data_IF_956418045406
#
_entry.id   IF_956418045406
#
_cell.length_a   1.000
_cell.length_b   1.000
_cell.length_c   1.000
_cell.angle_alpha   90.00
_cell.angle_beta   90.00
_cell.angle_gamma   90.00
#
_symmetry.space_group_name_H-M   'P 1'
#
loop_
_entity.id
_entity.type
_entity.pdbx_description
1 polymer ?
#
# COMPACT_ATOMS: atom_id res chain seq x y z
N UNK A 1 0.41 -36.51 -53.85
CA UNK A 1 0.30 -36.39 -52.51
C UNK A 1 0.93 -35.22 -51.76
N UNK A 2 1.57 -34.37 -51.85
CA UNK A 2 1.73 -32.75 -51.82
C UNK A 2 0.50 -32.10 -51.50
N UNK A 3 -0.44 -31.82 -52.53
CA UNK A 3 -1.45 -31.02 -52.01
C UNK A 3 -2.61 -31.51 -51.04
N UNK A 4 -2.79 -33.08 -50.60
CA UNK A 4 -3.75 -33.14 -49.60
C UNK A 4 -2.51 -33.18 -47.99
N UNK A 5 -1.39 -33.10 -48.29
CA UNK A 5 -0.78 -32.86 -46.95
C UNK A 5 -0.88 -31.49 -47.11
N UNK A 6 -1.18 -30.22 -47.76
CA UNK A 6 -1.21 -28.67 -47.38
C UNK A 6 -2.90 -28.57 -47.04
N UNK A 7 -3.64 -29.31 -47.32
CA UNK A 7 -5.36 -29.59 -46.63
C UNK A 7 -5.44 -29.60 -45.38
N UNK A 8 -4.78 -30.48 -45.01
CA UNK A 8 -4.07 -31.05 -44.15
C UNK A 8 -3.65 -30.24 -42.49
N UNK A 9 -2.73 -29.82 -43.10
CA UNK A 9 -1.99 -29.00 -42.17
C UNK A 9 -2.69 -27.11 -41.99
N UNK A 10 -3.35 -27.12 -42.92
CA UNK A 10 -4.57 -25.73 -42.92
C UNK A 10 -5.52 -26.52 -41.80
N UNK A 11 -6.67 -27.66 -42.10
CA UNK A 11 -7.53 -28.10 -41.47
C UNK A 11 -6.77 -28.21 -40.01
N UNK A 12 -5.91 -28.90 -39.72
CA UNK A 12 -5.25 -28.75 -38.25
C UNK A 12 -4.72 -27.58 -37.36
N UNK A 13 -3.91 -26.32 -38.48
CA UNK A 13 -4.12 -25.12 -37.91
C UNK A 13 -5.41 -24.22 -37.40
N UNK A 14 -6.74 -24.68 -38.39
CA UNK A 14 -7.95 -24.05 -38.12
C UNK A 14 -8.07 -24.51 -37.03
N UNK A 15 -8.27 -25.93 -36.51
CA UNK A 15 -8.61 -26.60 -35.52
C UNK A 15 -7.97 -25.77 -34.04
N UNK A 16 -6.97 -25.74 -34.41
CA UNK A 16 -5.63 -25.59 -33.33
C UNK A 16 -6.17 -24.14 -32.59
N UNK A 17 -6.54 -22.85 -33.95
CA UNK A 17 -6.60 -21.08 -33.90
C UNK A 17 -8.50 -21.80 -33.10
N UNK A 18 -9.30 -22.69 -33.66
CA UNK A 18 -11.02 -22.62 -32.98
C UNK A 18 -10.64 -23.48 -31.40
N UNK A 19 -9.59 -24.28 -31.15
CA UNK A 19 -9.66 -24.69 -29.74
C UNK A 19 -8.33 -23.38 -28.92
N UNK A 20 -7.84 -22.68 -29.56
CA UNK A 20 -7.11 -21.70 -28.87
C UNK A 20 -8.45 -20.45 -28.32
N UNK A 21 -9.03 -19.52 -29.25
CA UNK A 21 -9.77 -18.86 -29.13
C UNK A 21 -11.41 -19.41 -28.26
N UNK A 22 -11.78 -20.69 -28.78
CA UNK A 22 -12.56 -20.79 -27.43
C UNK A 22 -11.83 -21.28 -26.05
N UNK A 23 -10.83 -21.13 -25.81
CA UNK A 23 -10.29 -21.56 -24.58
C UNK A 23 -10.16 -20.28 -24.24
N UNK A 24 -9.82 -19.44 -24.52
CA UNK A 24 -9.50 -17.57 -24.09
C UNK A 24 -10.64 -17.61 -23.98
N UNK A 25 -11.63 -17.63 -24.42
CA UNK A 25 -13.15 -17.49 -23.93
C UNK A 25 -13.77 -18.17 -23.02
N UNK A 26 -13.39 -19.41 -23.03
CA UNK A 26 -13.58 -20.16 -21.76
C UNK A 26 -12.96 -19.68 -21.06
N UNK A 27 -11.55 -19.63 -20.62
CA UNK A 27 -10.75 -18.68 -19.72
C UNK A 27 -11.29 -17.42 -19.29
N UNK A 28 -11.33 -16.47 -19.90
CA UNK A 28 -12.19 -14.81 -19.79
C UNK A 28 -13.70 -15.31 -19.18
N UNK A 29 -14.55 -16.13 -19.54
CA UNK A 29 -15.61 -16.60 -18.71
C UNK A 29 -15.69 -16.71 -17.38
N UNK A 30 -14.61 -18.03 -17.40
CA UNK A 30 -14.51 -18.41 -16.11
C UNK A 30 -13.61 -17.12 -15.23
N UNK A 31 -12.71 -16.51 -15.52
CA UNK A 31 -12.50 -15.22 -14.44
C UNK A 31 -13.38 -14.00 -14.37
N UNK A 32 -14.47 -14.29 -15.30
CA UNK A 32 -15.18 -12.96 -14.97
C UNK A 32 -15.98 -13.62 -13.86
N UNK A 33 -16.14 -15.18 -14.04
CA UNK A 33 -17.60 -15.53 -12.90
C UNK A 33 -16.69 -15.74 -11.77
N UNK A 34 -15.36 -16.25 -11.62
CA UNK A 34 -14.50 -16.14 -10.49
C UNK A 34 -14.53 -14.63 -9.91
N UNK A 35 -14.50 -13.76 -10.94
CA UNK A 35 -14.94 -11.89 -10.23
C UNK A 35 -15.25 -12.17 -9.43
N UNK A 36 -16.72 -12.74 -9.89
CA UNK A 36 -18.20 -12.59 -9.09
C UNK A 36 -18.62 -13.70 -7.82
N UNK A 37 -17.75 -14.50 -7.43
CA UNK A 37 -17.42 -16.07 -6.31
C UNK A 37 -16.53 -14.96 -5.53
N UNK A 38 -14.91 -14.02 -5.86
CA UNK A 38 -14.39 -13.44 -5.05
C UNK A 38 -14.87 -11.53 -4.73
N UNK A 39 -15.98 -11.58 -4.87
CA UNK A 39 -16.55 -10.31 -4.62
C UNK A 39 -16.76 -10.39 -3.25
N UNK A 40 -15.98 -10.52 -2.17
CA UNK A 40 -16.53 -10.16 -1.05
C UNK A 40 -17.66 -9.78 -0.61
N UNK A 41 -18.67 -10.54 0.00
CA UNK A 41 -19.76 -10.41 0.32
C UNK A 41 -20.03 -9.69 1.05
N UNK A 42 -19.86 -7.79 1.07
CA UNK A 42 -19.76 -6.64 1.80
C UNK A 42 -20.78 -6.75 2.83
N UNK A 43 -21.00 -7.28 4.13
CA UNK A 43 -22.01 -7.68 4.82
C UNK A 43 -22.60 -6.19 4.76
N UNK A 44 -23.96 -5.79 4.51
CA UNK A 44 -23.92 -4.60 5.21
C UNK A 44 -23.86 -3.70 6.38
N UNK A 45 -23.36 -3.48 6.57
CA UNK A 45 -22.80 -2.52 8.07
C UNK A 45 -23.79 -2.13 8.41
N UNK A 46 -24.78 -2.17 10.06
CA UNK A 46 -25.80 -1.28 10.50
C UNK A 46 -25.65 0.30 9.96
N UNK A 47 -26.32 1.02 9.71
CA UNK A 47 -26.29 2.47 9.66
C UNK A 47 -25.48 3.06 10.99
N UNK A 48 -26.23 2.73 11.82
CA UNK A 48 -26.05 3.09 13.11
C UNK A 48 -24.69 2.95 13.77
N UNK A 49 -23.71 2.42 13.11
CA UNK A 49 -22.02 1.92 13.21
C UNK A 49 -21.21 3.20 12.40
N UNK A 50 -22.02 3.79 11.37
CA UNK A 50 -21.04 4.62 10.18
C UNK A 50 -21.77 4.57 8.85
N UNK A 51 -21.12 4.91 7.98
CA UNK A 51 -19.90 6.02 7.97
C UNK A 51 -20.69 7.68 8.37
N UNK A 52 -19.72 7.90 9.30
CA UNK A 52 -20.04 9.13 10.36
C UNK A 52 -19.18 10.39 9.77
N UNK A 53 -19.43 11.49 9.55
CA UNK A 53 -18.27 12.15 8.95
C UNK A 53 -18.15 13.80 10.30
N UNK A 54 -16.78 14.38 10.04
CA UNK A 54 -16.77 15.57 11.52
C UNK A 54 -15.98 16.53 10.39
N UNK A 55 -15.97 18.00 10.48
CA UNK A 55 -15.31 18.96 9.64
C UNK A 55 -14.56 18.40 10.77
N UNK A 56 -13.05 18.27 9.67
CA UNK A 56 -11.60 18.24 9.97
C UNK A 56 -11.01 19.95 9.04
N UNK A 57 -9.92 20.21 9.93
CA UNK A 57 -9.25 21.10 9.19
C UNK A 57 -8.63 20.87 7.93
N UNK A 58 -8.31 21.54 6.81
CA UNK A 58 -7.57 21.06 5.94
C UNK A 58 -5.94 21.65 5.97
N UNK A 59 -5.57 22.88 6.95
CA UNK A 59 -5.09 23.46 7.18
C UNK A 59 -4.65 23.50 8.99
N UNK A 60 -3.83 22.39 9.76
CA UNK A 60 -3.23 22.65 11.04
C UNK A 60 -2.78 24.03 12.12
N UNK A 61 -1.65 24.64 10.24
CA UNK A 61 -0.67 25.19 10.87
C UNK A 61 -1.01 26.50 10.58
N UNK A 62 -1.89 27.24 9.48
CA UNK A 62 -2.52 28.42 9.30
C UNK A 62 -4.13 28.81 10.01
N UNK A 63 -3.35 29.71 10.89
CA UNK A 63 -5.13 29.42 12.03
C UNK A 63 -5.99 30.44 10.82
N UNK A 64 -5.30 31.40 10.02
CA UNK A 64 -6.53 32.04 9.10
C UNK A 64 -7.30 31.17 8.28
N UNK A 65 -6.99 29.79 7.97
CA UNK A 65 -7.04 28.83 7.04
C UNK A 65 -8.48 28.02 7.61
N UNK A 66 -9.89 28.34 7.02
CA UNK A 66 -11.07 28.02 8.09
C UNK A 66 -11.33 26.92 6.61
N UNK A 67 -10.47 26.59 5.56
CA UNK A 67 -11.20 25.41 5.22
C UNK A 67 -11.57 24.24 5.55
N UNK A 68 -12.35 23.20 5.70
CA UNK A 68 -12.66 21.92 6.27
C UNK A 68 -13.08 20.70 5.49
N UNK A 69 -12.81 19.67 5.41
CA UNK A 69 -13.15 18.53 4.62
C UNK A 69 -13.89 17.71 5.49
N UNK A 70 -15.11 16.88 5.47
CA UNK A 70 -15.67 15.64 5.45
C UNK A 70 -14.69 14.41 6.07
N UNK A 71 -14.07 14.52 7.26
CA UNK A 71 -13.38 13.80 7.54
C UNK A 71 -14.58 12.10 7.86
N UNK A 72 -14.50 10.86 7.52
CA UNK A 72 -15.24 9.67 7.38
C UNK A 72 -14.68 8.72 8.86
N UNK A 73 -15.58 8.34 9.43
CA UNK A 73 -15.18 7.31 10.35
C UNK A 73 -16.23 6.21 10.90
N UNK A 74 -15.70 5.58 11.59
CA UNK A 74 -17.18 4.13 11.88
C UNK A 74 -16.44 4.43 13.63
N UNK A 75 -17.67 3.59 14.21
CA UNK A 75 -17.82 3.69 15.69
C UNK A 75 -18.69 2.45 16.13
N UNK A 76 -17.99 2.01 17.07
CA UNK A 76 -18.76 0.48 17.46
C UNK A 76 -18.47 0.58 19.38
N UNK A 77 -19.38 0.97 19.98
CA UNK A 77 -19.68 1.08 21.32
C UNK A 77 -20.11 -0.42 22.05
N UNK A 78 -20.76 -1.11 21.56
CA UNK A 78 -21.65 -2.31 22.19
C UNK A 78 -20.80 -2.87 22.98
N UNK A 79 -19.49 -2.80 22.72
CA UNK A 79 -18.62 -3.55 24.15
C UNK A 79 -18.53 -2.85 25.28
N UNK A 80 -18.52 -1.40 25.18
CA UNK A 80 -18.13 -0.52 26.21
C UNK A 80 -18.76 -0.87 27.69
N UNK A 81 -17.60 -0.59 28.54
CA UNK A 81 -17.74 -0.69 29.74
C UNK A 81 -17.39 0.54 30.16
N UNK A 82 -17.77 1.44 31.44
CA UNK A 82 -17.04 2.34 32.13
C UNK A 82 -15.56 1.87 32.91
N UNK A 83 -14.83 2.60 32.19
CA UNK A 83 -13.53 3.04 32.21
C UNK A 83 -12.78 1.94 31.31
N UNK A 84 -13.13 1.44 30.37
CA UNK A 84 -12.67 0.90 28.97
C UNK A 84 -12.16 1.98 28.20
N UNK A 85 -11.21 1.38 27.42
CA UNK A 85 -10.50 2.17 26.14
C UNK A 85 -10.90 2.57 24.98
N UNK A 86 -10.55 3.93 24.20
CA UNK A 86 -11.27 3.88 22.88
C UNK A 86 -9.90 3.34 22.24
N UNK A 87 -10.14 2.39 21.46
CA UNK A 87 -9.40 1.73 20.49
C UNK A 87 -9.47 2.35 18.99
N UNK A 88 -8.42 3.08 18.65
CA UNK A 88 -9.15 3.94 17.56
C UNK A 88 -7.73 3.30 16.29
N UNK A 89 -8.68 2.80 15.81
CA UNK A 89 -8.13 2.47 14.14
C UNK A 89 -7.55 3.09 13.26
N UNK A 90 -6.63 3.32 12.88
CA UNK A 90 -6.44 4.07 11.42
C UNK A 90 -5.85 3.47 10.31
N UNK A 91 -6.69 3.00 9.35
CA UNK A 91 -6.75 2.07 8.42
C UNK A 91 -5.27 2.16 7.53
N UNK A 92 -4.55 3.17 7.91
CA UNK A 92 -3.61 3.64 6.41
C UNK A 92 -4.10 4.03 5.09
N UNK A 93 -3.42 3.72 4.46
CA UNK A 93 -3.48 4.09 3.35
C UNK A 93 -4.16 3.20 1.90
N UNK A 94 -6.00 3.24 2.64
CA UNK A 94 -7.10 2.32 1.82
C UNK A 94 -8.20 3.05 2.41
N UNK A 95 -9.52 2.58 1.88
CA UNK A 95 -10.73 2.88 2.03
C UNK A 95 -10.79 1.89 3.01
N UNK A 96 -11.82 2.72 4.38
CA UNK A 96 -12.08 2.42 5.48
C UNK A 96 -13.38 1.74 5.54
N UNK A 97 -14.24 2.04 4.17
CA UNK A 97 -15.52 0.46 4.24
C UNK A 97 -15.18 -0.78 4.20
N UNK A 98 -13.77 -1.00 3.35
CA UNK A 98 -13.60 -2.27 3.56
C UNK A 98 -12.92 -2.71 4.79
N UNK A 99 -12.51 -2.18 5.73
CA UNK A 99 -12.19 -2.41 6.99
C UNK A 99 -13.08 -2.49 8.04
N UNK A 100 -14.89 -2.43 7.86
CA UNK A 100 -15.75 -2.25 8.88
C UNK A 100 -15.54 -3.69 9.75
N UNK A 101 -15.32 -4.55 9.17
CA UNK A 101 -14.74 -5.84 9.57
C UNK A 101 -14.03 -5.54 11.32
N UNK A 102 -12.89 -4.83 11.10
CA UNK A 102 -12.06 -4.56 12.34
C UNK A 102 -13.18 -3.54 13.69
N UNK A 103 -14.33 -2.68 12.96
CA UNK A 103 -15.06 -2.55 14.02
C UNK A 103 -15.96 -3.28 14.30
N UNK A 104 -16.19 -4.76 14.05
CA UNK A 104 -17.08 -5.56 14.03
C UNK A 104 -16.98 -6.80 14.57
N UNK A 105 -16.03 -7.98 13.90
CA UNK A 105 -15.50 -8.77 14.34
C UNK A 105 -14.00 -9.31 14.34
N UNK A 106 -13.10 -7.95 13.86
CA UNK A 106 -11.52 -8.29 13.21
C UNK A 106 -10.83 -8.21 15.09
N UNK A 107 -9.47 -8.01 15.08
CA UNK A 107 -8.47 -7.86 15.98
C UNK A 107 -9.14 -6.98 17.13
N UNK A 108 -9.19 -5.65 16.72
CA UNK A 108 -9.84 -4.54 17.47
C UNK A 108 -10.97 -4.74 17.91
N UNK A 109 -12.05 -5.10 16.80
CA UNK A 109 -13.19 -5.91 17.55
C UNK A 109 -13.10 -6.36 18.60
N UNK A 110 -11.70 -7.76 18.62
CA UNK A 110 -11.72 -8.79 19.76
C UNK A 110 -11.07 -8.33 20.95
N UNK A 111 -10.05 -6.97 20.88
CA UNK A 111 -9.77 -6.19 21.65
C UNK A 111 -10.70 -5.54 22.69
N UNK A 112 -12.14 -4.33 21.95
CA UNK A 112 -12.73 -4.36 22.79
C UNK A 112 -13.40 -5.05 23.19
N UNK A 113 -14.09 -6.16 23.07
CA UNK A 113 -14.65 -7.42 23.35
C UNK A 113 -14.04 -7.79 25.08
N UNK A 114 -12.75 -8.11 24.86
CA UNK A 114 -11.63 -7.92 25.72
C UNK A 114 -11.60 -7.01 27.16
N UNK A 115 -11.30 -5.92 26.88
CA UNK A 115 -11.32 -4.64 27.23
C UNK A 115 -12.29 -4.20 28.27
N UNK A 116 -13.64 -4.87 27.41
CA UNK A 116 -14.64 -3.65 27.70
C UNK A 116 -15.09 -1.91 26.83
N UNK A 117 -14.07 -2.00 25.64
CA UNK A 117 -13.65 -0.77 24.58
C UNK A 117 -14.51 -0.15 23.90
N UNK A 118 -14.37 0.69 23.33
CA UNK A 118 -14.91 0.78 21.85
C UNK A 118 -14.29 1.36 20.45
N UNK A 119 -14.52 0.29 19.80
CA UNK A 119 -13.60 0.62 18.34
C UNK A 119 -13.98 2.20 17.23
N UNK A 120 -13.36 2.88 16.96
CA UNK A 120 -13.30 4.01 16.30
C UNK A 120 -12.33 3.43 14.87
N UNK A 121 -13.10 3.04 13.90
CA UNK A 121 -12.41 2.44 12.55
C UNK A 121 -12.34 4.14 12.12
N UNK A 122 -11.03 4.91 11.93
CA UNK A 122 -11.06 6.50 11.15
C UNK A 122 -10.09 6.10 9.57
N UNK A 123 -10.94 6.50 8.94
CA UNK A 123 -10.64 6.67 6.90
C UNK A 123 -9.32 7.75 7.47
N UNK A 124 -7.68 7.46 7.33
CA UNK A 124 -7.15 7.85 7.08
C UNK A 124 -7.44 9.18 5.88
N UNK A 125 -6.94 10.26 6.28
CA UNK A 125 -6.90 11.42 5.30
C UNK A 125 -6.51 11.09 3.67
N UNK A 126 -6.72 11.34 3.36
CA UNK A 126 -6.68 11.27 1.84
C UNK A 126 -6.88 9.73 1.27
N UNK A 127 -7.57 8.44 1.80
CA UNK A 127 -8.17 7.66 1.23
C UNK A 127 -9.51 7.24 1.78
N UNK A 128 -10.29 5.80 0.55
CA UNK A 128 -11.59 6.09 0.68
C UNK A 128 -12.40 6.94 0.26
N UNK A 129 -13.44 7.29 0.24
CA UNK A 129 -14.09 8.38 -0.16
C UNK A 129 -13.67 9.55 0.68
N UNK A 130 -12.75 9.41 1.77
CA UNK A 130 -11.96 10.66 2.25
C UNK A 130 -10.97 10.55 0.97
N UNK A 131 -11.08 10.90 -0.24
CA UNK A 131 -9.89 10.89 -1.50
C UNK A 131 -10.41 11.29 -3.00
N UNK A 132 -9.50 11.74 -3.71
CA UNK A 132 -9.93 11.21 -5.41
C UNK A 132 -9.06 10.91 -6.56
N UNK A 133 -7.84 10.96 -6.26
CA UNK A 133 -6.49 10.02 -7.32
C UNK A 133 -5.96 9.04 -7.26
N UNK A 134 -5.07 8.75 -8.01
CA UNK A 134 -3.58 8.00 -7.71
C UNK A 134 -2.41 8.05 -9.15
N UNK A 135 -1.09 8.54 -8.01
CA UNK A 135 0.30 8.39 -8.51
C UNK A 135 0.45 6.89 -9.50
N UNK A 136 1.45 7.89 -10.89
CA UNK A 136 1.97 6.58 -11.33
C UNK A 136 3.45 6.48 -11.08
N UNK A 137 4.59 5.81 -10.80
CA UNK A 137 5.89 5.64 -11.41
C UNK A 137 7.06 4.84 -10.13
N UNK A 138 6.15 4.05 -9.38
CA UNK A 138 6.82 2.72 -8.90
C UNK A 138 6.33 1.32 -9.37
N UNK A 139 5.52 1.03 -10.38
CA UNK A 139 4.81 0.25 -10.72
C UNK A 139 4.80 -1.31 -10.04
N UNK A 140 6.14 -1.70 -10.49
CA UNK A 140 5.94 -3.46 -9.36
C UNK A 140 6.16 -3.16 -8.55
N UNK A 141 7.00 -2.10 -8.05
CA UNK A 141 7.44 -2.27 -6.23
C UNK A 141 5.61 -2.02 -5.41
N UNK A 142 5.09 -1.19 -6.47
CA UNK A 142 3.69 -0.78 -5.64
C UNK A 142 2.45 -2.10 -6.11
N UNK A 143 2.64 -2.75 -6.76
CA UNK A 143 2.00 -3.59 -6.58
C UNK A 143 2.69 -4.77 -5.65
N UNK A 144 3.66 -5.03 -5.43
CA UNK A 144 4.83 -5.74 -4.51
C UNK A 144 4.02 -5.23 -2.84
N UNK A 145 3.95 -4.10 -2.98
CA UNK A 145 3.17 -3.46 -1.50
C UNK A 145 2.08 -4.32 -1.43
N UNK A 146 1.07 -4.25 -2.33
CA UNK A 146 -0.21 -4.86 -2.47
C UNK A 146 -0.55 -6.49 -2.58
N UNK A 147 0.41 -7.33 -2.37
CA UNK A 147 0.82 -8.99 -1.99
C UNK A 147 -0.53 -9.13 -0.61
N UNK A 148 -1.50 -9.79 -0.65
CA UNK A 148 -1.77 -10.42 0.22
C UNK A 148 -1.60 -11.61 0.79
N UNK A 149 -2.02 -12.60 1.87
CA UNK A 149 -2.25 -13.93 1.95
C UNK A 149 -3.33 -14.45 0.89
N UNK A 150 -2.45 -15.26 -0.19
CA UNK A 150 -3.58 -16.15 -0.51
C UNK A 150 -4.41 -14.92 -1.95
N UNK A 151 -3.94 -13.95 -2.44
CA UNK A 151 -3.48 -12.90 -3.58
C UNK A 151 -2.56 -12.61 -3.76
N UNK A 152 -1.51 -12.87 -4.62
CA UNK A 152 -0.67 -12.84 -4.76
C UNK A 152 -0.64 -11.74 -5.33
N UNK A 153 -1.45 -11.05 -6.29
CA UNK A 153 -1.85 -9.72 -6.71
C UNK A 153 -1.03 -9.74 -8.27
N UNK A 154 -1.16 -8.03 -8.63
CA UNK A 154 -0.74 -7.58 -10.06
C UNK A 154 0.90 -7.69 -10.12
N UNK A 155 1.78 -7.85 -8.33
CA UNK A 155 2.78 -8.03 -8.86
C UNK A 155 3.49 -10.28 -9.29
N UNK A 156 2.40 -10.73 -9.20
CA UNK A 156 3.17 -11.66 -9.70
C UNK A 156 2.78 -12.08 -11.47
N UNK A 157 1.43 -11.28 -11.45
CA UNK A 157 1.32 -11.23 -13.08
C UNK A 157 2.94 -10.48 -14.06
N UNK A 158 3.42 -9.62 -13.57
CA UNK A 158 4.71 -8.81 -13.56
C UNK A 158 5.91 -9.93 -13.58
N UNK A 159 5.93 -10.56 -12.37
CA UNK A 159 7.02 -12.17 -12.40
C UNK A 159 6.61 -13.04 -13.58
N UNK A 160 5.25 -13.46 -13.60
CA UNK A 160 5.14 -14.17 -14.67
C UNK A 160 5.48 -13.85 -16.45
N UNK A 161 5.31 -12.42 -17.02
CA UNK A 161 6.18 -12.29 -17.43
C UNK A 161 7.48 -12.85 -18.07
N UNK A 162 8.31 -13.00 -16.72
CA UNK A 162 9.31 -13.99 -16.88
C UNK A 162 10.20 -15.31 -17.00
N UNK A 163 8.58 -15.36 -16.76
CA UNK A 163 8.61 -17.61 -16.47
C UNK A 163 9.03 -18.10 -17.78
N UNK A 164 9.59 -17.55 -19.04
CA UNK A 164 9.83 -18.30 -20.62
C UNK A 164 11.44 -17.49 -20.50
N UNK A 165 11.95 -16.51 -19.37
CA UNK A 165 13.05 -15.99 -20.60
C UNK A 165 14.59 -16.08 -19.37
N UNK A 166 14.65 -17.25 -20.49
CA UNK A 166 16.20 -17.59 -19.73
C UNK A 166 17.60 -16.71 -19.98
N UNK A 167 17.46 -15.75 -21.33
CA UNK A 167 19.15 -15.00 -21.28
C UNK A 167 18.25 -13.70 -21.22
N UNK A 168 19.39 -13.08 -20.97
CA UNK A 168 19.36 -11.59 -20.81
C UNK A 168 18.86 -10.71 -21.62
N UNK A 169 19.01 -10.92 -23.06
CA UNK A 169 17.85 -10.25 -24.41
C UNK A 169 16.69 -10.74 -24.40
N UNK A 170 16.00 -12.05 -23.38
CA UNK A 170 14.56 -12.38 -23.00
C UNK A 170 14.16 -11.64 -22.13
N UNK A 171 14.75 -11.77 -21.00
CA UNK A 171 14.40 -10.80 -20.16
C UNK A 171 14.04 -9.38 -19.93
N UNK A 172 15.16 -8.21 -20.75
CA UNK A 172 14.76 -7.37 -21.42
C UNK A 172 14.01 -7.11 -22.79
N UNK A 173 13.32 -7.83 -23.50
CA UNK A 173 12.27 -8.19 -24.00
C UNK A 173 11.04 -8.71 -23.24
N UNK A 174 11.11 -9.11 -22.72
CA UNK A 174 9.48 -9.35 -21.64
C UNK A 174 9.37 -8.18 -20.36
N UNK A 175 10.15 -7.49 -20.07
CA UNK A 175 10.37 -6.87 -19.63
C UNK A 175 9.51 -5.14 -20.19
N UNK A 176 10.16 -5.34 -21.56
CA UNK A 176 9.79 -4.17 -22.23
C UNK A 176 8.22 -4.57 -22.65
N UNK A 177 7.69 -5.70 -23.00
CA UNK A 177 6.47 -5.93 -23.60
C UNK A 177 5.50 -5.89 -22.34
N UNK A 178 5.84 -5.87 -21.36
CA UNK A 178 4.85 -6.20 -20.08
C UNK A 178 5.22 -4.98 -19.67
N UNK A 179 6.18 -3.64 -19.96
CA UNK A 179 5.50 -1.95 -19.34
C UNK A 179 5.17 -1.64 -20.49
N UNK A 180 5.21 -2.34 -21.97
CA UNK A 180 4.98 -1.37 -22.85
C UNK A 180 2.81 -1.41 -22.64
N UNK A 181 2.37 -2.49 -22.15
CA UNK A 181 1.26 -3.56 -22.38
C UNK A 181 0.83 -2.59 -21.06
N UNK A 182 0.95 -1.87 -19.65
CA UNK A 182 1.27 -1.27 -18.81
C UNK A 182 1.07 -0.52 -19.31
N UNK A 183 1.73 0.38 -19.70
CA UNK A 183 1.81 1.87 -20.28
C UNK A 183 0.54 2.26 -21.08
N UNK A 184 0.26 1.55 -21.93
CA UNK A 184 -1.21 1.46 -22.91
C UNK A 184 -2.42 1.13 -22.00
N UNK A 185 -2.18 0.71 -21.21
CA UNK A 185 -3.62 0.52 -20.13
C UNK A 185 -3.25 2.04 -19.54
N UNK A 186 -2.32 2.28 -18.72
CA UNK A 186 -2.63 3.24 -17.65
C UNK A 186 -2.63 4.46 -18.20
N UNK A 187 -1.99 4.47 -19.36
CA UNK A 187 -2.10 6.50 -20.28
C UNK A 187 -3.71 6.56 -20.42
N UNK A 188 -4.58 5.18 -20.77
CA UNK A 188 -5.81 5.76 -21.27
C UNK A 188 -5.46 6.67 -22.64
N UNK A 189 -6.56 7.60 -22.88
CA UNK A 189 -6.30 8.43 -23.92
C UNK A 189 -5.56 9.80 -23.79
N UNK A 190 -4.42 9.83 -22.73
CA UNK A 190 -3.64 10.53 -23.13
C UNK A 190 -1.95 9.90 -23.55
N UNK A 191 -1.53 10.89 -23.93
CA UNK A 191 0.19 10.51 -24.51
C UNK A 191 0.79 10.02 -23.38
N UNK A 192 2.17 8.84 -23.71
CA UNK A 192 2.69 8.20 -22.70
C UNK A 192 3.83 9.58 -21.97
N UNK A 193 4.12 10.60 -22.94
CA UNK A 193 4.81 11.65 -22.41
C UNK A 193 4.06 12.72 -21.60
N UNK A 194 2.56 12.84 -21.88
CA UNK A 194 1.81 13.43 -21.44
C UNK A 194 1.52 12.67 -19.82
N UNK A 195 1.12 11.05 -19.33
CA UNK A 195 1.16 10.63 -18.58
C UNK A 195 2.53 10.30 -17.44
N UNK A 196 3.39 10.19 -17.73
CA UNK A 196 4.90 9.41 -17.87
C UNK A 196 5.82 10.38 -17.52
N UNK A 197 5.98 11.58 -18.27
CA UNK A 197 6.79 12.49 -18.37
C UNK A 197 7.06 13.70 -17.35
N UNK A 198 8.47 13.75 -16.94
CA UNK A 198 8.65 14.38 -15.69
C UNK A 198 9.88 15.48 -15.90
N UNK A 199 9.45 16.45 -17.12
CA UNK A 199 9.97 17.72 -17.41
C UNK A 199 9.50 18.61 -18.06
N UNK A 200 8.37 18.42 -18.34
CA UNK A 200 7.49 20.02 -18.37
C UNK A 200 6.71 20.05 -16.93
N UNK A 201 7.10 21.49 -16.73
CA UNK A 201 6.83 22.57 -15.83
C UNK A 201 5.29 23.00 -16.11
N UNK A 202 4.39 22.80 -17.58
CA UNK A 202 2.99 23.33 -17.90
C UNK A 202 2.07 21.62 -17.72
N UNK A 203 2.78 20.72 -17.32
CA UNK A 203 1.94 19.53 -17.27
C UNK A 203 0.83 19.47 -16.04
N UNK A 204 -0.40 18.81 -16.04
CA UNK A 204 -0.93 19.58 -15.27
C UNK A 204 -0.80 18.49 -14.05
N UNK A 205 -0.63 17.30 -13.73
CA UNK A 205 0.21 17.27 -12.56
C UNK A 205 1.38 18.28 -11.80
N UNK A 206 1.71 18.67 -12.42
CA UNK A 206 3.16 19.62 -11.63
C UNK A 206 2.28 21.19 -11.77
N UNK A 207 0.72 21.55 -11.99
CA UNK A 207 0.36 22.81 -12.13
C UNK A 207 -0.84 22.57 -11.44
N UNK A 208 -1.61 21.38 -11.44
CA UNK A 208 -2.52 21.74 -10.70
C UNK A 208 -2.52 21.40 -8.73
N UNK A 209 -3.21 22.66 -8.32
CA UNK A 209 -3.24 23.42 -7.04
C UNK A 209 -4.48 23.44 -6.40
N UNK A 210 -5.12 22.48 -7.08
CA UNK A 210 -6.57 22.36 -6.18
C UNK A 210 -6.64 21.60 -4.94
N UNK A 211 -7.71 22.33 -4.00
CA UNK A 211 -7.83 21.94 -2.53
C UNK A 211 -8.18 20.04 -2.49
N UNK A 212 -7.50 19.54 -2.00
CA UNK A 212 -7.50 18.30 -1.67
C UNK A 212 -6.59 17.43 -2.68
N UNK A 213 -5.20 18.19 -3.12
CA UNK A 213 -4.57 17.39 -3.99
C UNK A 213 -3.41 16.89 -3.02
N UNK A 214 -3.86 15.62 -2.75
CA UNK A 214 -2.88 14.43 -1.82
C UNK A 214 -1.41 14.04 -2.94
N UNK A 215 -1.72 13.82 -3.93
CA UNK A 215 0.03 13.33 -4.60
C UNK A 215 0.73 14.71 -4.61
N UNK A 216 0.31 16.33 -4.55
CA UNK A 216 0.97 17.21 -4.09
C UNK A 216 1.15 17.18 -2.88
N UNK A 217 0.84 16.75 -2.25
CA UNK A 217 0.92 17.48 -0.41
C UNK A 217 2.01 16.36 0.36
N UNK A 218 2.04 15.08 -0.48
CA UNK A 218 2.72 13.89 -0.46
C UNK A 218 4.43 14.01 -0.89
N UNK A 219 3.81 14.17 -2.30
CA UNK A 219 5.15 14.75 -2.66
C UNK A 219 6.14 16.46 -2.19
N UNK A 220 5.43 17.23 -1.62
CA UNK A 220 5.75 18.10 -1.13
C UNK A 220 6.36 17.76 0.54
N UNK A 221 6.05 16.60 1.56
CA UNK A 221 6.89 16.12 2.74
C UNK A 221 8.23 15.21 2.20
N UNK A 222 7.75 14.60 0.52
CA UNK A 222 9.00 13.96 0.16
C UNK A 222 10.12 14.83 0.06
N UNK A 223 9.69 16.11 -0.78
CA UNK A 223 10.55 17.03 -1.10
C UNK A 223 11.68 17.55 -0.48
N UNK A 224 10.83 18.07 0.68
CA UNK A 224 11.24 18.99 1.74
C UNK A 224 12.00 18.34 3.36
N UNK A 225 11.31 17.11 3.51
CA UNK A 225 11.81 16.46 4.80
C UNK A 225 11.81 14.62 4.44
N UNK A 226 11.16 14.13 4.10
CA UNK A 226 10.98 12.32 4.47
C UNK A 226 12.24 11.74 3.33
N UNK A 227 12.26 12.41 2.02
CA UNK A 227 12.97 11.82 0.75
C UNK A 227 12.53 10.32 0.46
N UNK A 228 11.51 9.67 0.86
CA UNK A 228 10.87 8.52 0.63
C UNK A 228 10.80 8.07 -0.97
N UNK A 229 11.81 8.34 -1.29
CA UNK A 229 12.16 7.38 -2.96
C UNK A 229 12.88 6.37 -2.96
N UNK A 230 11.87 5.69 -4.17
CA UNK A 230 11.62 4.45 -4.30
C UNK A 230 13.06 4.30 -5.30
N UNK A 231 14.00 3.84 -4.98
CA UNK A 231 15.68 4.39 -5.87
C UNK A 231 15.63 2.40 -6.43
N UNK A 232 16.59 2.69 -7.01
CA UNK A 232 17.05 1.54 -7.56
C UNK A 232 18.02 0.60 -6.49
N UNK A 233 18.09 -0.77 -5.96
CA UNK A 233 19.38 -1.10 -5.03
C UNK A 233 21.11 -0.97 -5.41
N UNK A 234 21.64 -0.91 -4.41
CA UNK A 234 23.21 -0.37 -4.45
C UNK A 234 23.79 -1.08 -5.55
N UNK A 235 25.14 -0.63 -6.43
CA UNK A 235 25.93 -1.24 -6.82
C UNK A 235 26.22 -2.80 -6.02
N UNK A 236 26.39 -3.98 -6.94
CA UNK A 236 26.35 -5.08 -5.80
C UNK A 236 25.35 -6.15 -5.99
N UNK A 237 23.75 -5.64 -5.89
CA UNK A 237 23.12 -5.77 -5.81
C UNK A 237 22.19 -6.18 -6.80
N UNK A 238 21.52 -7.61 -7.19
CA UNK A 238 20.30 -6.80 -7.68
C UNK A 238 18.94 -5.87 -7.57
N UNK A 239 18.42 -5.51 -8.95
CA UNK A 239 17.51 -4.59 -8.61
C UNK A 239 16.34 -4.84 -9.81
N UNK A 240 15.24 -4.55 -9.54
CA UNK A 240 14.31 -4.18 -10.43
C UNK A 240 13.60 -3.04 -11.08
N UNK A 241 14.74 -2.09 -10.35
CA UNK A 241 14.74 -0.49 -10.94
C UNK A 241 15.68 -0.62 -11.80
N UNK A 242 15.45 0.06 -12.51
CA UNK A 242 17.13 1.39 -13.42
C UNK A 242 17.66 2.01 -12.61
N UNK A 243 19.12 2.02 -12.66
CA UNK A 243 19.65 2.44 -11.45
C UNK A 243 19.95 3.83 -12.31
N UNK A 244 19.58 4.32 -13.09
CA UNK A 244 19.24 5.58 -13.47
C UNK A 244 18.39 6.53 -12.54
N UNK A 245 17.72 5.83 -11.94
CA UNK A 245 16.26 6.10 -10.45
C UNK A 245 17.06 6.53 -9.39
N UNK A 246 17.44 7.74 -9.35
CA UNK A 246 18.36 7.93 -8.13
C UNK A 246 17.54 8.69 -7.30
N UNK A 247 17.94 9.22 -6.00
CA UNK A 247 17.15 10.29 -5.02
C UNK A 247 17.50 11.46 -6.20
N UNK A 248 18.57 11.85 -6.58
CA UNK A 248 18.79 13.23 -7.53
C UNK A 248 17.72 13.27 -8.82
N UNK A 249 17.36 11.87 -9.26
CA UNK A 249 16.17 11.56 -10.20
C UNK A 249 14.62 12.37 -9.56
N UNK A 250 14.06 11.76 -8.46
CA UNK A 250 13.46 12.34 -7.80
C UNK A 250 13.06 13.40 -7.63
N UNK A 251 14.15 14.37 -6.98
CA UNK A 251 14.84 15.75 -6.01
C UNK A 251 14.95 16.79 -7.20
N UNK A 252 15.17 16.13 -8.71
CA UNK A 252 14.87 17.62 -9.68
C UNK A 252 13.60 17.71 -10.07
N UNK A 253 12.13 16.86 -9.66
CA UNK A 253 10.95 17.07 -10.02
C UNK A 253 10.38 17.81 -8.98
N UNK A 254 11.01 18.32 -7.85
CA UNK A 254 10.53 19.14 -6.70
C UNK A 254 10.03 20.52 -7.64
N UNK A 255 11.18 21.43 -7.79
CA UNK A 255 10.93 22.06 -8.54
C UNK A 255 9.75 22.56 -10.11
N UNK A 256 9.52 21.33 -10.43
CA UNK A 256 8.35 21.96 -11.59
C UNK A 256 6.95 21.63 -10.86
N UNK A 257 7.33 21.31 -9.14
CA UNK A 257 5.86 21.17 -8.29
C UNK A 257 5.79 22.57 -7.47
N UNK A 258 6.91 23.24 -6.73
CA UNK A 258 7.05 23.98 -6.01
C UNK A 258 8.33 25.12 -6.14
N UNK A 259 7.80 26.39 -5.60
CA UNK A 259 9.01 27.64 -5.64
C UNK A 259 10.40 26.75 -5.88
N UNK A 260 11.11 27.33 -6.20
CA UNK A 260 12.37 27.32 -5.74
C UNK A 260 13.44 27.86 -4.65
N UNK A 261 12.19 28.93 -4.11
CA UNK A 261 13.10 29.79 -3.11
C UNK A 261 12.53 29.25 -1.83
N UNK A 262 11.64 28.07 -1.69
CA UNK A 262 11.27 27.36 -0.65
C UNK A 262 12.42 25.55 -0.78
N UNK A 263 12.18 25.62 -1.48
CA UNK A 263 13.10 24.06 -1.77
C UNK A 263 14.25 23.66 -1.53
N UNK A 264 14.73 22.83 -0.55
CA UNK A 264 16.59 22.29 -0.30
C UNK A 264 16.69 21.51 -1.82
N UNK A 265 17.76 21.57 -1.51
CA UNK A 265 18.81 20.82 -2.76
C UNK A 265 18.74 19.18 -2.48
N UNK A 266 18.47 18.51 -1.42
CA UNK A 266 17.70 17.40 -0.97
C UNK A 266 16.54 17.75 -0.03
N UNK A 267 16.27 16.65 0.45
CA UNK A 267 15.03 16.69 1.38
C UNK A 267 15.53 16.38 2.94
N UNK A 268 15.15 17.02 4.15
CA UNK A 268 16.23 17.41 5.34
C UNK A 268 15.91 15.98 5.81
N UNK A 269 16.27 15.18 5.25
CA UNK A 269 16.27 13.98 6.16
C UNK A 269 17.40 13.65 7.25
N UNK A 270 18.36 13.95 7.06
CA UNK A 270 19.17 14.53 8.69
C UNK A 270 18.15 14.82 9.70
N UNK A 271 17.84 16.20 9.74
CA UNK A 271 16.97 16.75 10.59
C UNK A 271 16.05 15.91 10.99
N UNK A 272 15.24 15.12 10.45
CA UNK A 272 14.05 14.27 10.90
C UNK A 272 14.45 13.63 11.58
N UNK A 273 15.62 12.37 11.55
CA UNK A 273 16.25 11.03 11.81
C UNK A 273 16.74 11.67 13.23
N UNK A 274 17.43 13.10 13.03
CA UNK A 274 17.86 13.52 14.29
C UNK A 274 16.94 13.83 15.52
N UNK A 275 15.66 14.46 15.12
CA UNK A 275 14.83 15.27 15.84
C UNK A 275 13.81 14.26 16.38
N UNK A 276 13.55 12.78 15.19
CA UNK A 276 13.21 11.25 16.19
C UNK A 276 13.38 10.46 16.61
N UNK A 277 15.00 10.72 16.35
CA UNK A 277 15.67 8.92 16.65
C UNK A 277 16.30 8.75 15.40
N UNK A 278 15.26 8.68 14.62
CA UNK A 278 15.06 7.89 13.20
C UNK A 278 14.91 6.27 14.11
N UNK A 279 16.39 4.99 13.18
CA UNK A 279 16.48 3.92 13.81
C UNK A 279 16.47 3.58 15.02
N UNK A 280 17.30 4.63 15.72
CA UNK A 280 17.77 4.56 16.98
C UNK A 280 17.02 4.79 18.04
N UNK A 281 15.35 5.44 17.41
CA UNK A 281 14.44 5.51 18.35
C UNK A 281 14.13 4.47 19.10
N UNK A 282 14.42 5.05 20.99
CA UNK A 282 13.98 3.88 22.09
C UNK A 282 13.21 4.61 22.86
N UNK A 283 11.61 3.89 23.04
CA UNK A 283 10.88 4.16 23.84
C UNK A 283 9.67 3.09 24.30
N UNK A 284 9.43 2.79 25.46
CA UNK A 284 8.42 2.50 25.59
C UNK A 284 6.85 2.49 25.40
N UNK A 285 6.74 0.86 25.35
CA UNK A 285 4.61 1.17 24.63
C UNK A 285 4.59 1.70 22.84
N UNK A 286 5.93 1.22 22.15
CA UNK A 286 5.73 1.11 21.02
C UNK A 286 5.91 -0.28 20.43
N UNK A 287 5.13 -1.02 19.96
CA UNK A 287 5.11 -2.58 19.25
C UNK A 287 5.32 -2.36 18.07
N UNK A 288 6.81 -2.79 17.34
CA UNK A 288 7.23 -2.91 15.87
C UNK A 288 7.14 -3.71 15.66
N UNK A 289 6.27 -3.27 14.22
CA UNK A 289 6.10 -4.68 13.05
C UNK A 289 6.28 -4.04 12.15
N UNK A 290 7.00 -5.59 11.10
CA UNK A 290 7.97 -5.61 10.29
C UNK A 290 7.11 -6.50 9.35
N UNK A 291 7.20 -6.29 7.81
CA UNK A 291 7.01 -7.68 7.04
C UNK A 291 8.67 -7.96 6.71
N UNK A 292 8.95 -9.65 6.66
CA UNK A 292 10.70 -9.87 6.26
C UNK A 292 10.51 -9.13 4.69
N UNK A 293 10.11 -9.06 3.59
CA UNK A 293 9.62 -8.55 2.24
C UNK A 293 8.88 -7.46 1.97
N UNK A 294 8.73 -6.54 3.19
CA UNK A 294 8.42 -5.15 3.18
C UNK A 294 9.10 -4.28 2.27
N UNK A 295 8.98 -3.56 1.01
CA UNK A 295 10.05 -2.76 0.40
C UNK A 295 10.29 -1.64 1.38
N UNK A 296 9.01 -1.30 2.37
CA UNK A 296 9.55 0.15 3.00
C UNK A 296 10.18 -0.71 4.50
N UNK A 297 10.56 -2.06 4.73
CA UNK A 297 11.31 -2.38 6.14
C UNK A 297 12.97 -1.65 5.75
N UNK A 298 13.28 -0.86 5.04
CA UNK A 298 14.68 -1.09 4.71
C UNK A 298 14.44 1.09 5.14
N UNK A 299 13.60 1.29 5.50
CA UNK A 299 13.20 3.19 6.27
C UNK A 299 13.07 2.75 8.03
N UNK A 300 12.74 1.34 8.03
CA UNK A 300 12.19 1.18 9.69
C UNK A 300 13.08 0.74 10.49
N UNK A 301 13.24 0.51 12.08
CA UNK A 301 14.06 0.01 12.92
C UNK A 301 14.07 -1.56 12.66
N UNK A 302 13.79 -2.36 11.85
CA UNK A 302 13.92 -3.51 11.07
C UNK A 302 14.98 -3.54 9.35
N UNK A 303 15.28 -2.36 9.31
CA UNK A 303 15.82 -2.18 8.25
C UNK A 303 17.36 -3.22 8.47
N UNK A 304 17.85 -4.07 7.41
CA UNK A 304 18.73 -4.78 7.66
C UNK A 304 20.93 -4.67 8.39
N UNK A 305 20.33 -2.58 8.33
CA UNK A 305 21.54 -2.28 8.37
C UNK A 305 20.97 -1.05 9.92
N UNK A 306 20.02 -1.12 10.15
CA UNK A 306 19.80 -0.65 11.53
C UNK A 306 20.51 -1.52 12.64
N UNK A 307 20.55 -0.82 13.64
CA UNK A 307 20.99 -1.00 15.13
C UNK A 307 20.07 -2.33 15.14
N UNK A 308 20.91 -3.28 16.01
CA UNK A 308 19.96 -4.50 16.79
C UNK A 308 19.09 -4.06 17.60
N UNK A 309 18.05 -4.25 17.59
CA UNK A 309 16.83 -3.37 18.75
C UNK A 309 16.50 -4.83 19.53
N UNK A 310 16.56 -4.82 20.84
CA UNK A 310 16.31 -5.46 21.81
C UNK A 310 14.79 -5.34 22.12
N UNK A 311 14.50 -7.16 21.50
CA UNK A 311 12.65 -6.79 21.48
C UNK A 311 12.05 -7.23 23.04
N UNK A 312 11.62 -6.35 24.01
CA UNK A 312 11.18 -6.34 25.55
C UNK A 312 9.53 -6.67 25.75
N UNK A 313 8.77 -7.02 27.00
CA UNK A 313 7.41 -6.69 27.14
C UNK A 313 7.05 -5.30 27.11
N UNK A 314 7.64 -4.02 27.05
CA UNK A 314 7.33 -2.97 26.92
C UNK A 314 7.87 -2.29 25.70
N UNK A 315 8.61 -2.59 24.32
CA UNK A 315 8.79 -2.39 23.20
C UNK A 315 8.98 -3.64 22.30
N UNK A 316 8.09 -3.99 21.87
CA UNK A 316 8.15 -5.37 21.24
C UNK A 316 8.88 -5.34 19.76
N UNK A 317 9.30 -5.94 19.33
CA UNK A 317 9.99 -5.96 17.96
C UNK A 317 9.84 -7.00 17.42
N UNK A 318 9.19 -7.36 16.33
CA UNK A 318 8.46 -8.56 15.14
C UNK A 318 8.80 -7.93 13.76
N UNK A 319 9.43 -9.13 13.01
CA UNK A 319 9.50 -9.23 11.88
C UNK A 319 8.70 -10.52 11.55
N UNK A 320 7.40 -10.37 10.44
CA UNK A 320 6.47 -11.37 10.60
C UNK A 320 7.63 -11.97 8.93
N UNK A 321 8.02 -13.42 9.05
CA UNK A 321 8.69 -14.54 8.19
C UNK A 321 7.89 -14.15 6.83
N UNK A 322 8.32 -13.99 5.64
CA UNK A 322 7.66 -13.94 4.57
C UNK A 322 6.58 -13.28 3.95
N UNK A 323 5.98 -11.84 4.78
CA UNK A 323 5.46 -11.14 5.29
C UNK A 323 5.98 -9.97 3.94
N UNK A 324 4.67 -9.20 3.35
CA UNK A 324 5.38 -7.94 2.67
C UNK A 324 4.81 -6.78 3.65
N UNK A 325 4.01 -5.90 2.98
CA UNK A 325 3.63 -4.52 3.81
C UNK A 325 2.17 -4.51 4.35
N UNK A 326 2.26 -4.33 5.60
CA UNK A 326 1.33 -4.06 6.72
C UNK A 326 0.42 -5.82 6.49
N UNK A 327 1.08 -6.74 6.67
CA UNK A 327 0.36 -8.33 7.55
C UNK A 327 -0.39 -8.15 8.15
N UNK A 328 0.19 -7.83 9.27
CA UNK A 328 -0.60 -7.14 10.61
C UNK A 328 -2.01 -6.91 10.50
N UNK A 329 -2.25 -5.80 9.42
CA UNK A 329 -3.52 -5.21 9.24
C UNK A 329 -4.33 -6.41 8.23
N UNK A 330 -4.06 -7.43 8.05
CA UNK A 330 -4.58 -8.76 7.63
C UNK A 330 -5.63 -9.41 8.15
N UNK A 331 -6.73 -9.58 7.65
CA UNK A 331 -8.03 -9.93 8.99
C UNK A 331 -8.92 -10.15 7.42
N UNK A 332 -9.47 -11.42 7.46
CA UNK A 332 -10.76 -11.87 6.93
C UNK A 332 -11.76 -12.48 7.79
N UNK A 333 -13.17 -13.49 7.21
CA UNK A 333 -14.01 -13.41 7.75
C UNK A 333 -13.84 -15.09 6.96
N UNK A 334 -13.64 -15.12 5.46
CA UNK A 334 -14.00 -16.21 4.78
C UNK A 334 -12.37 -16.88 4.39
N UNK A 335 -11.46 -16.46 4.52
CA UNK A 335 -9.85 -16.93 4.30
C UNK A 335 -9.08 -17.11 5.60
N UNK A 336 -8.35 -17.76 5.66
CA UNK A 336 -7.70 -19.31 7.09
C UNK A 336 -6.83 -17.64 6.92
N UNK A 337 -6.47 -16.84 7.78
CA UNK A 337 -5.33 -15.83 8.19
C UNK A 337 -4.25 -16.99 8.39
N UNK A 338 -3.29 -16.47 8.06
CA UNK A 338 -1.99 -17.25 8.04
C UNK A 338 -0.98 -17.15 9.51
N UNK A 339 -0.46 -18.67 10.10
CA UNK A 339 -0.57 -18.73 11.51
C UNK A 339 0.49 -17.38 12.01
N UNK A 340 1.51 -17.45 11.54
CA UNK A 340 2.24 -15.83 11.08
C UNK A 340 2.11 -14.40 11.92
N UNK A 341 1.04 -14.42 10.96
CA UNK A 341 -0.30 -13.31 11.23
C UNK A 341 -0.84 -13.31 12.38
N UNK A 342 -1.70 -14.59 13.08
CA UNK A 342 -2.50 -14.95 14.19
C UNK A 342 -1.33 -14.83 15.69
N UNK A 343 0.12 -15.25 14.82
CA UNK A 343 0.90 -15.27 16.26
C UNK A 343 1.05 -13.75 16.84
N UNK A 344 1.49 -12.95 15.88
CA UNK A 344 1.41 -11.09 16.10
C UNK A 344 0.62 -10.59 16.44
N UNK A 345 -0.79 -10.84 16.13
CA UNK A 345 -2.29 -10.44 16.79
C UNK A 345 -2.37 -10.67 18.07
N UNK A 346 -1.95 -12.11 18.46
CA UNK A 346 -1.78 -12.45 20.00
C UNK A 346 -0.92 -12.05 21.27
N UNK A 347 0.25 -11.50 20.40
CA UNK A 347 1.01 -10.94 20.97
C UNK A 347 0.95 -9.20 20.83
N UNK A 348 0.53 -8.91 19.83
CA UNK A 348 -0.09 -7.47 20.14
C UNK A 348 -1.28 -7.11 21.21
N UNK A 349 -2.09 -8.39 21.00
CA UNK A 349 -3.25 -8.27 22.28
C UNK A 349 -2.63 -8.13 23.73
N UNK A 350 -1.62 -8.87 23.63
CA UNK A 350 -1.02 -9.39 25.07
C UNK A 350 -0.37 -8.00 25.58
N UNK A 351 0.51 -7.68 25.05
CA UNK A 351 1.65 -5.95 24.99
C UNK A 351 0.36 -5.21 25.55
N UNK A 352 -0.55 -4.83 24.49
CA UNK A 352 -1.64 -3.60 24.89
C UNK A 352 -2.38 -3.94 26.17
N UNK A 353 -2.83 -5.80 26.08
CA UNK A 353 -3.25 -5.76 27.86
C UNK A 353 -2.93 -5.84 28.67
N UNK A 354 -1.15 -6.32 28.35
CA UNK A 354 -0.46 -5.60 29.37
C UNK A 354 -0.07 -4.35 30.12
N UNK A 355 0.10 -3.42 29.01
CA UNK A 355 0.37 -1.57 29.06
C UNK A 355 -1.02 -1.19 29.68
N UNK A 356 -2.00 -1.32 29.71
CA UNK A 356 -3.30 -0.96 30.26
C UNK A 356 -3.56 -1.33 31.50
N UNK A 357 -3.03 -2.15 31.50
CA UNK A 357 -3.03 -3.00 32.92
C UNK A 357 -2.28 -2.12 34.21
N UNK A 358 -1.14 -1.59 33.43
CA UNK A 358 -0.62 -0.95 34.37
C UNK A 358 -0.47 0.47 33.97
N UNK A 359 -1.22 0.91 33.34
CA UNK A 359 -1.63 2.50 33.26
C UNK A 359 -2.81 2.99 33.95
N UNK A 360 -3.88 1.44 34.60
CA UNK A 360 -4.78 2.27 35.70
C UNK A 360 -4.46 2.06 37.28
N UNK A 361 -2.51 1.95 37.00
CA UNK A 361 -2.09 1.38 38.60
C UNK A 361 -1.43 2.69 38.89
N UNK A 362 -1.85 4.14 38.01
CA UNK A 362 -0.80 5.52 38.32
C UNK A 362 -1.90 6.62 38.54
#
# INVERSE_FOLDING_TARGET
MARLIFFWAIALALISIVNATTLTRLFKNQFNSKRNLFALNKRALSPQLGPFTFPQKVDHFDWNNHATFPQRYWVNSTNYRPGGPIIFFNVGESDASGFTDYLIEGETSLLAQRLGGVVIVFEHRYYGESNPVPVPLGIPVSFWQKTEPGDPGPFEEFCQAFNNATTPSAQVAAYASWTTAYAANACQNQTQDDYFGTHDPKASKCTNTTLNNDDRSWLWQTCLEFGYWQTAAPKGHLTLISRLVTPDYFQRQCQLFFPVSILSSKPRTNYINEKFGGWKLEADHIFWINGEFDPWRSLSVAAPNAPTRLSTEKSPNVLIKDAVHVWDAFWSPTTTIPEPIVEVHNQLVASLSGWLKNFNTI
#
